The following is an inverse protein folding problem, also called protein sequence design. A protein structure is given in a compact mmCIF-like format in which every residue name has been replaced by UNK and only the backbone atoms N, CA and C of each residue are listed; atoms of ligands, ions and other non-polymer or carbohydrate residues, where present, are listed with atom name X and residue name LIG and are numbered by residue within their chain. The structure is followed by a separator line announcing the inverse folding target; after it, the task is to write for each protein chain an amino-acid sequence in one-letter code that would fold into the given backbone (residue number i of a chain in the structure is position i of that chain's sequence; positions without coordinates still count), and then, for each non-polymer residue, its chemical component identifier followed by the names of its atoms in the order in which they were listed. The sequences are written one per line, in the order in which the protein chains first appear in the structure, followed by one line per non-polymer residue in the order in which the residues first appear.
data_IF_373108946428
#
_entry.id   IF_373108946428
#
_cell.length_a   1.000
_cell.length_b   1.000
_cell.length_c   1.000
_cell.angle_alpha   90.00
_cell.angle_beta   90.00
_cell.angle_gamma   90.00
#
_symmetry.space_group_name_H-M   'P 1'
#
loop_
_entity.id
_entity.type
_entity.pdbx_description
1 polymer ?
#
# COMPACT_ATOMS: atom_id res chain seq x y z
N UNK A 1 -10.32 -18.92 1.59
CA UNK A 1 -10.32 -17.81 0.89
C UNK A 1 -9.45 -16.44 0.56
N UNK A 2 -8.79 -15.78 -0.44
CA UNK A 2 -7.89 -14.89 -0.47
C UNK A 2 -9.00 -13.89 -0.71
N UNK A 3 -8.86 -12.44 0.55
CA UNK A 3 -9.50 -11.78 0.67
C UNK A 3 -8.56 -10.43 0.77
N UNK A 4 -8.80 -9.40 0.63
CA UNK A 4 -8.12 -7.86 0.36
C UNK A 4 -8.80 -6.95 1.25
N UNK A 5 -8.05 -5.84 2.17
CA UNK A 5 -8.28 -5.73 3.51
C UNK A 5 -8.11 -4.17 2.92
N UNK A 6 -8.70 -2.80 2.51
CA UNK A 6 -8.32 -1.50 2.54
C UNK A 6 -8.85 -1.23 3.86
N UNK A 7 -8.16 0.05 4.54
CA UNK A 7 -8.34 0.39 5.24
C UNK A 7 -8.95 -0.87 6.60
N UNK A 8 -10.12 -0.37 6.99
CA UNK A 8 -10.54 -0.91 7.99
C UNK A 8 -11.74 -2.31 7.27
N UNK A 9 -12.09 -1.79 6.02
CA UNK A 9 -12.76 -2.89 5.45
C UNK A 9 -12.40 -3.78 4.41
N UNK A 10 -13.09 -5.16 5.00
CA UNK A 10 -12.44 -6.47 4.03
C UNK A 10 -13.75 -6.79 2.96
N UNK A 11 -13.07 -6.41 1.60
CA UNK A 11 -13.39 -6.42 0.57
C UNK A 11 -14.55 -7.71 0.04
N UNK A 12 -14.37 -9.14 0.70
CA UNK A 12 -14.96 -10.35 0.94
C UNK A 12 -15.99 -10.08 1.87
N UNK A 13 -15.83 -10.00 3.35
CA UNK A 13 -16.47 -10.02 4.28
C UNK A 13 -17.58 -9.03 4.11
N UNK A 14 -17.18 -7.55 3.71
CA UNK A 14 -18.06 -6.53 4.01
C UNK A 14 -18.96 -6.40 2.79
N UNK A 15 -18.40 -6.18 1.65
CA UNK A 15 -19.11 -6.25 0.14
C UNK A 15 -18.80 -7.76 -0.29
N UNK A 16 -19.20 -8.80 0.14
CA UNK A 16 -19.56 -10.20 -1.26
C UNK A 16 -18.33 -10.16 -2.14
N UNK A 17 -17.23 -9.18 -2.79
CA UNK A 17 -16.35 -8.74 -3.59
C UNK A 17 -15.16 -10.01 -3.90
N UNK A 18 -15.66 -10.91 -4.55
CA UNK A 18 -14.24 -11.95 -4.89
C UNK A 18 -13.10 -11.50 -5.84
N UNK A 19 -11.92 -11.51 -5.32
CA UNK A 19 -11.07 -11.22 -6.42
C UNK A 19 -10.65 -12.06 -7.02
N UNK A 20 -10.49 -11.44 -8.16
CA UNK A 20 -10.36 -12.59 -9.69
C UNK A 20 -8.91 -11.82 -10.31
N UNK A 21 -7.98 -10.57 -10.31
CA UNK A 21 -6.90 -10.07 -10.60
C UNK A 21 -6.43 -9.38 -9.18
N UNK A 22 -5.25 -9.74 -9.09
CA UNK A 22 -4.18 -8.44 -8.39
C UNK A 22 -2.91 -8.56 -8.88
N UNK A 23 -2.81 -7.40 -9.51
CA UNK A 23 -1.62 -6.60 -10.10
C UNK A 23 -0.92 -5.72 -8.57
N UNK A 24 -0.02 -5.75 -8.18
CA UNK A 24 0.18 -5.11 -6.99
C UNK A 24 1.33 -4.22 -7.73
N UNK A 25 1.75 -3.78 -9.48
CA UNK A 25 2.57 -3.21 -10.11
C UNK A 25 3.84 -3.16 -9.45
N UNK A 26 4.99 -2.46 -9.68
CA UNK A 26 6.89 -2.57 -10.09
C UNK A 26 6.80 -1.24 -9.95
N UNK A 27 7.25 -0.86 -9.03
CA UNK A 27 7.73 0.75 -8.73
C UNK A 27 9.11 0.90 -9.92
N UNK A 28 8.98 2.06 -10.61
CA UNK A 28 9.97 2.76 -11.62
C UNK A 28 11.06 3.59 -10.88
N UNK A 29 12.56 3.26 -11.51
CA UNK A 29 13.18 4.59 -10.82
C UNK A 29 13.07 5.37 -11.61
N UNK A 30 13.22 6.32 -10.63
CA UNK A 30 13.24 7.93 -11.52
C UNK A 30 14.48 8.27 -11.94
N UNK A 31 14.71 7.57 -12.90
CA UNK A 31 16.01 7.72 -14.01
C UNK A 31 16.55 9.27 -14.37
N UNK A 32 17.82 9.19 -13.96
CA UNK A 32 18.46 11.10 -14.14
C UNK A 32 19.42 10.96 -15.33
N UNK A 33 19.13 11.22 -16.52
CA UNK A 33 20.15 11.27 -17.77
C UNK A 33 20.71 12.88 -17.97
N UNK A 34 21.75 13.14 -18.31
CA UNK A 34 22.27 14.23 -18.64
C UNK A 34 22.96 14.09 -20.34
N UNK A 35 23.13 14.68 -20.90
CA UNK A 35 23.97 14.67 -21.93
C UNK A 35 24.97 15.55 -22.40
N UNK A 36 25.96 14.87 -22.81
CA UNK A 36 27.21 15.51 -22.57
C UNK A 36 27.94 16.28 -23.70
N UNK A 37 27.98 16.95 -24.52
CA UNK A 37 28.37 17.27 -25.89
C UNK A 37 29.88 16.79 -26.01
N UNK A 38 30.08 16.14 -27.18
CA UNK A 38 31.18 14.90 -27.44
C UNK A 38 30.89 13.72 -27.27
N UNK A 39 30.34 13.44 -26.35
CA UNK A 39 30.24 11.99 -25.96
C UNK A 39 29.08 11.01 -26.59
N UNK A 40 29.31 9.79 -26.55
CA UNK A 40 28.09 8.44 -27.36
C UNK A 40 27.82 8.34 -26.01
N UNK A 41 26.47 9.03 -26.02
CA UNK A 41 25.82 8.05 -25.02
C UNK A 41 25.26 9.38 -23.65
N UNK A 42 24.40 9.44 -22.88
CA UNK A 42 24.17 10.21 -21.82
C UNK A 42 24.95 9.85 -20.98
N UNK A 43 25.08 10.66 -19.76
CA UNK A 43 25.56 10.32 -18.66
C UNK A 43 24.36 9.95 -17.82
N UNK A 44 24.61 8.95 -16.66
CA UNK A 44 23.57 8.31 -16.03
C UNK A 44 23.98 9.20 -14.83
N UNK A 45 23.00 10.11 -13.93
CA UNK A 45 23.12 10.65 -12.78
C UNK A 45 22.11 9.99 -11.57
N UNK A 46 21.16 9.10 -11.92
CA UNK A 46 19.79 8.54 -10.80
C UNK A 46 20.79 8.96 -9.85
N UNK A 47 21.43 8.45 -9.37
CA UNK A 47 22.30 7.61 -7.98
C UNK A 47 22.79 9.13 -7.62
N UNK A 48 23.31 10.09 -7.93
CA UNK A 48 24.52 10.85 -8.06
C UNK A 48 24.09 11.86 -6.60
N UNK A 49 22.91 12.26 -6.86
CA UNK A 49 22.63 13.03 -5.06
C UNK A 49 22.11 12.30 -3.88
N UNK A 50 21.82 10.90 -4.05
CA UNK A 50 21.35 10.24 -3.02
C UNK A 50 22.03 8.88 -2.71
N UNK A 51 23.14 8.41 -4.06
CA UNK A 51 23.65 7.28 -3.54
C UNK A 51 23.30 5.85 -3.47
N UNK A 52 22.09 5.82 -3.86
CA UNK A 52 21.13 4.68 -4.11
C UNK A 52 19.86 5.27 -5.01
N UNK A 53 19.51 4.29 -6.00
CA UNK A 53 17.88 4.98 -6.77
C UNK A 53 16.50 5.17 -5.82
N UNK A 54 16.15 6.19 -6.05
CA UNK A 54 14.87 6.75 -6.29
C UNK A 54 13.85 6.25 -6.69
N UNK A 55 12.67 5.68 -6.21
CA UNK A 55 11.38 4.93 -6.70
C UNK A 55 10.19 5.99 -7.05
N UNK A 56 9.89 6.05 -8.02
CA UNK A 56 8.28 6.60 -8.08
C UNK A 56 6.70 5.40 -7.73
N UNK A 57 6.22 6.44 -7.37
CA UNK A 57 4.79 5.79 -7.09
C UNK A 57 4.63 4.87 -8.26
N UNK A 58 3.75 3.46 -7.68
CA UNK A 58 3.34 2.28 -8.31
C UNK A 58 2.15 2.32 -8.25
N UNK A 59 1.59 1.76 -9.68
CA UNK A 59 0.01 1.78 -9.73
C UNK A 59 -0.29 0.04 -9.37
N UNK A 60 -1.15 0.04 -8.45
CA UNK A 60 -1.46 -1.57 -8.16
C UNK A 60 -3.10 -1.38 -8.49
N UNK A 61 -3.65 -2.39 -9.02
CA UNK A 61 -4.87 -2.95 -9.64
C UNK A 61 -5.62 -3.92 -9.35
N UNK A 62 -6.64 -4.00 -8.87
CA UNK A 62 -7.44 -5.09 -7.96
C UNK A 62 -8.42 -4.87 -8.76
N UNK A 63 -8.88 -6.28 -9.86
CA UNK A 63 -10.11 -6.52 -9.74
C UNK A 63 -11.09 -7.55 -9.41
N UNK A 64 -12.29 -7.09 -8.68
CA UNK A 64 -13.14 -8.34 -8.38
C UNK A 64 -14.50 -8.29 -9.41
N UNK A 65 -14.98 -9.65 -8.51
CA UNK A 65 -16.15 -9.75 -9.48
C UNK A 65 -17.40 -9.72 -8.00
N UNK A 66 -18.62 -9.74 -8.14
CA UNK A 66 -19.55 -9.25 -7.64
C UNK A 66 -20.53 -9.99 -7.94
N UNK A 67 -21.55 -10.95 -7.95
CA UNK A 67 -22.96 -11.74 -7.93
C UNK A 67 -23.69 -10.65 -7.25
N UNK A 68 -24.37 -10.04 -8.46
CA UNK A 68 -25.77 -9.71 -7.57
C UNK A 68 -26.89 -9.59 -8.80
N UNK A 69 -28.04 -10.19 -8.17
CA UNK A 69 -29.44 -10.48 -9.69
C UNK A 69 -30.01 -8.86 -9.45
N UNK A 70 -29.70 -8.38 -8.47
CA UNK A 70 -30.32 -7.23 -8.43
C UNK A 70 -29.42 -5.76 -9.04
N UNK A 71 -30.20 -4.97 -9.95
CA UNK A 71 -29.37 -3.58 -10.28
C UNK A 71 -29.34 -2.67 -8.89
N UNK A 72 -30.72 -2.56 -8.45
CA UNK A 72 -30.93 -1.79 -7.32
C UNK A 72 -30.01 -1.78 -6.03
N UNK A 73 -29.82 -2.69 -5.75
CA UNK A 73 -29.05 -3.52 -4.90
C UNK A 73 -27.37 -3.34 -4.97
N UNK A 74 -26.94 -3.57 -6.54
CA UNK A 74 -25.74 -3.31 -6.75
C UNK A 74 -25.34 -1.66 -6.93
N UNK A 75 -26.78 -0.67 -7.19
CA UNK A 75 -26.52 0.60 -7.07
C UNK A 75 -25.86 0.95 -5.72
N UNK A 76 -26.79 0.39 -4.61
CA UNK A 76 -26.27 0.72 -3.18
C UNK A 76 -25.02 0.39 -2.51
N UNK A 77 -24.54 -1.16 -3.04
CA UNK A 77 -23.60 -1.65 -2.57
C UNK A 77 -22.13 -0.68 -3.42
N UNK A 78 -22.23 0.00 -4.38
CA UNK A 78 -21.38 0.92 -5.63
C UNK A 78 -20.88 1.63 -4.90
N UNK A 79 -22.00 2.46 -4.48
CA UNK A 79 -22.13 3.69 -3.80
C UNK A 79 -21.55 4.11 -2.15
N UNK A 80 -22.03 2.71 -1.27
CA UNK A 80 -21.10 2.30 -0.59
C UNK A 80 -19.98 2.06 -0.51
N UNK A 81 -19.77 1.36 -1.04
CA UNK A 81 -18.09 1.21 -1.29
C UNK A 81 -17.28 2.27 -2.04
N UNK A 82 -17.71 2.85 -3.01
CA UNK A 82 -17.12 4.46 -3.43
C UNK A 82 -17.06 5.72 -2.17
N UNK A 83 -18.03 5.71 -1.45
CA UNK A 83 -18.21 6.29 -0.39
C UNK A 83 -17.20 6.39 1.07
N UNK A 84 -17.00 4.60 0.92
CA UNK A 84 -16.21 4.16 2.03
C UNK A 84 -14.52 4.69 1.77
N UNK A 85 -13.90 3.99 0.31
CA UNK A 85 -12.61 4.14 -0.32
C UNK A 85 -12.23 4.60 -1.28
N UNK A 86 -13.07 5.55 -2.09
CA UNK A 86 -12.44 6.00 -3.11
C UNK A 86 -12.05 7.83 -2.57
N UNK A 87 -10.96 8.09 -3.18
CA UNK A 87 -10.22 9.39 -2.78
C UNK A 87 -9.42 9.03 -2.22
N UNK A 88 -9.40 8.04 -0.92
CA UNK A 88 -8.85 8.28 0.20
C UNK A 88 -7.57 7.82 0.52
N UNK A 89 -6.76 7.90 0.60
CA UNK A 89 -5.10 7.09 0.98
C UNK A 89 -5.40 6.00 2.56
N UNK A 90 -5.79 4.91 2.11
CA UNK A 90 -5.40 3.75 2.87
C UNK A 90 -4.54 3.02 2.74
N UNK A 91 -4.66 2.02 3.88
CA UNK A 91 -3.33 0.67 3.71
C UNK A 91 -4.36 -0.07 3.30
N UNK A 92 -3.80 -1.26 2.43
CA UNK A 92 -4.01 -2.09 1.59
C UNK A 92 -3.14 -3.64 1.78
N UNK A 93 -3.92 -4.39 2.47
CA UNK A 93 -3.34 -5.50 2.93
C UNK A 93 -3.72 -6.37 2.05
N UNK A 94 -2.95 -7.60 1.33
CA UNK A 94 -3.21 -8.45 0.40
C UNK A 94 -3.14 -10.00 0.87
N UNK A 95 -4.50 -10.80 1.54
CA UNK A 95 -4.99 -11.61 1.93
C UNK A 95 -4.63 -11.36 3.30
N UNK A 96 -3.33 -12.69 4.03
CA UNK A 96 -2.62 -12.99 5.08
C UNK A 96 -1.29 -12.60 5.44
N UNK A 97 -0.77 -11.01 4.12
CA UNK A 97 0.33 -10.93 4.45
C UNK A 97 0.62 -10.06 5.70
N UNK A 98 1.80 -9.61 5.93
CA UNK A 98 2.39 -9.28 7.52
C UNK A 98 2.85 -7.89 6.95
N UNK A 99 2.95 -7.51 5.86
CA UNK A 99 2.88 -6.13 5.11
C UNK A 99 1.81 -5.69 4.33
N UNK A 100 1.72 -4.16 4.93
CA UNK A 100 0.62 -3.62 3.61
C UNK A 100 0.97 -2.62 3.09
N UNK A 101 0.55 -2.17 1.86
CA UNK A 101 0.67 -0.99 1.01
C UNK A 101 0.14 0.25 1.52
N UNK A 102 0.25 1.18 1.02
CA UNK A 102 -0.29 2.70 1.44
C UNK A 102 -0.40 3.43 0.43
N UNK A 103 -1.59 3.86 -0.37
CA UNK A 103 -1.56 4.83 -1.50
C UNK A 103 -3.32 5.67 -1.98
N UNK A 104 -3.76 5.87 -2.78
CA UNK A 104 -4.62 6.31 -3.00
C UNK A 104 -5.79 5.93 -3.61
N UNK A 105 -6.49 5.56 -3.31
CA UNK A 105 -7.59 4.76 -4.00
C UNK A 105 -8.88 5.67 -4.74
N UNK A 106 -8.67 5.17 -6.18
CA UNK A 106 -9.73 5.24 -6.91
C UNK A 106 -10.34 3.97 -7.38
N UNK A 107 -12.17 4.03 -7.24
CA UNK A 107 -12.71 3.08 -7.63
C UNK A 107 -13.46 3.21 -8.90
N UNK A 108 -13.52 2.08 -9.62
CA UNK A 108 -14.38 1.93 -11.01
C UNK A 108 -15.39 1.11 -10.52
N UNK A 109 -16.55 0.99 -11.05
CA UNK A 109 -17.56 0.01 -11.25
C UNK A 109 -18.44 -0.26 -12.26
N UNK A 110 -18.53 -0.93 -12.81
CA UNK A 110 -19.57 -1.75 -14.05
C UNK A 110 -20.25 -2.68 -13.86
N UNK A 111 -21.22 -2.81 -15.02
CA UNK A 111 -21.84 -3.47 -14.52
C UNK A 111 -22.04 -4.31 -15.76
N UNK A 112 -21.59 -5.48 -15.74
CA UNK A 112 -21.32 -5.96 -17.05
C UNK A 112 -22.39 -7.00 -17.87
N UNK A 113 -23.56 -7.54 -16.47
CA UNK A 113 -24.87 -8.56 -17.20
C UNK A 113 -25.58 -8.18 -15.98
N UNK A 114 -26.51 -8.76 -16.24
CA UNK A 114 -28.20 -8.43 -14.92
C UNK A 114 -27.36 -9.59 -13.75
N UNK A 115 -26.49 -10.72 -14.13
CA UNK A 115 -26.05 -11.30 -12.48
C UNK A 115 -24.52 -10.96 -12.23
N UNK A 116 -23.31 -10.27 -12.94
CA UNK A 116 -22.23 -9.96 -12.96
C UNK A 116 -21.80 -8.19 -12.95
N UNK A 117 -21.00 -7.57 -12.05
CA UNK A 117 -20.63 -6.94 -12.17
C UNK A 117 -19.06 -7.05 -11.66
N UNK A 118 -18.28 -5.62 -12.47
CA UNK A 118 -16.92 -5.67 -12.36
C UNK A 118 -16.37 -4.44 -11.19
N UNK A 119 -15.58 -4.72 -10.07
CA UNK A 119 -14.90 -3.59 -9.54
C UNK A 119 -13.70 -3.28 -9.80
N UNK A 120 -13.32 -2.31 -10.15
CA UNK A 120 -11.72 -2.09 -10.41
C UNK A 120 -11.07 -1.09 -9.21
N UNK A 121 -10.38 -1.49 -8.89
CA UNK A 121 -9.50 -0.68 -7.75
C UNK A 121 -8.33 -0.47 -7.97
N UNK A 122 -8.25 0.97 -8.49
CA UNK A 122 -6.76 1.22 -8.55
C UNK A 122 -6.49 2.36 -7.24
N UNK A 123 -4.86 1.86 -7.37
CA UNK A 123 -4.18 2.43 -6.15
C UNK A 123 -2.79 2.97 -6.94
N UNK A 124 -2.59 4.64 -6.56
CA UNK A 124 -1.53 4.89 -6.45
C UNK A 124 -0.90 4.76 -5.29
N UNK A 125 0.03 3.53 -5.14
CA UNK A 125 0.98 3.26 -4.01
C UNK A 125 2.33 3.96 -4.08
N UNK A 126 2.83 4.01 -2.64
CA UNK A 126 4.10 4.65 -2.51
C UNK A 126 5.36 3.15 -2.85
N UNK A 127 6.09 3.37 -3.75
CA UNK A 127 6.99 2.05 -3.53
C UNK A 127 7.35 1.36 -3.12
N UNK A 128 7.23 1.02 -1.36
CA UNK A 128 7.86 -0.05 -0.69
C UNK A 128 6.36 -0.48 0.12
N UNK A 129 6.28 -1.46 0.40
CA UNK A 129 5.85 -2.47 1.22
C UNK A 129 6.16 -1.82 2.99
N UNK A 130 5.19 -1.55 3.75
CA UNK A 130 5.60 -1.59 5.34
C UNK A 130 5.11 -2.58 6.05
N UNK A 131 5.67 -2.74 7.22
CA UNK A 131 5.41 -3.65 8.11
C UNK A 131 4.36 -3.54 8.78
N UNK A 132 3.49 -4.19 8.72
CA UNK A 132 2.30 -4.17 9.59
C UNK A 132 2.28 -4.11 11.10
N UNK A 133 2.76 -4.57 11.89
CA UNK A 133 3.73 -4.60 13.30
C UNK A 133 4.38 -3.77 13.86
N UNK A 134 5.04 -3.32 12.64
CA UNK A 134 6.12 -2.02 12.93
C UNK A 134 5.34 -0.73 13.00
N UNK A 135 3.93 -0.44 12.35
CA UNK A 135 3.46 0.67 12.33
C UNK A 135 2.51 0.59 13.77
N UNK A 136 2.25 -0.51 14.48
CA UNK A 136 1.45 -0.50 15.51
C UNK A 136 2.09 -0.95 16.78
N UNK A 137 3.30 -0.59 17.10
CA UNK A 137 4.51 -1.01 18.16
C UNK A 137 4.89 0.45 17.97
N UNK A 138 4.87 1.29 19.36
CA UNK A 138 5.36 2.59 19.75
C UNK A 138 6.65 2.27 19.98
N UNK A 139 7.25 2.68 18.79
CA UNK A 139 8.56 2.48 18.87
C UNK A 139 9.15 3.70 19.28
N UNK A 140 9.85 2.80 20.48
CA UNK A 140 10.99 3.71 21.68
C UNK A 140 11.67 5.05 21.18
N UNK A 141 11.06 5.86 20.43
CA UNK A 141 10.98 7.21 20.34
C UNK A 141 10.27 7.78 22.02
N UNK A 142 9.25 7.54 22.51
CA UNK A 142 9.04 7.65 24.09
C UNK A 142 10.01 7.59 25.44
N UNK A 143 11.14 6.95 25.10
CA UNK A 143 12.08 6.50 25.89
C UNK A 143 13.35 7.57 25.40
N UNK A 144 13.35 8.84 24.40
CA UNK A 144 14.02 9.43 24.18
C UNK A 144 13.79 10.73 24.82
N UNK A 145 15.11 11.10 25.97
CA UNK A 145 15.10 12.13 26.83
C UNK A 145 15.91 13.49 26.11
N UNK A 146 16.04 14.43 25.80
CA UNK A 146 17.08 14.77 25.07
C UNK A 146 17.95 15.34 26.08
N UNK A 147 17.91 15.44 27.50
CA UNK A 147 18.24 15.80 28.38
C UNK A 147 19.55 14.33 28.73
N UNK A 148 18.92 12.96 28.95
CA UNK A 148 19.72 12.17 29.77
C UNK A 148 19.86 11.00 28.58
N UNK A 149 19.77 11.50 27.00
CA UNK A 149 19.74 10.86 26.03
C UNK A 149 18.92 8.82 25.83
N UNK A 150 19.20 7.93 25.15
CA UNK A 150 18.29 7.13 25.11
C UNK A 150 18.27 6.34 26.92
N UNK A 151 17.18 6.35 26.91
CA UNK A 151 16.68 5.50 28.14
C UNK A 151 17.22 3.93 28.28
N UNK A 152 17.42 3.67 27.86
CA UNK A 152 17.62 1.74 28.06
C UNK A 152 17.24 1.77 29.25
N UNK A 153 16.48 0.77 29.55
CA UNK A 153 15.53 0.14 30.94
C UNK A 153 16.60 -0.54 31.86
N UNK A 154 17.01 0.35 32.96
CA UNK A 154 18.38 0.00 33.66
C UNK A 154 18.26 -1.63 34.37
N UNK A 155 17.19 -2.43 33.92
CA UNK A 155 16.98 -3.74 33.98
C UNK A 155 17.67 -4.45 32.93
N UNK A 156 17.73 -4.05 32.00
CA UNK A 156 18.75 -4.75 30.90
C UNK A 156 20.30 -4.30 30.66
N UNK A 157 20.60 -3.48 31.88
CA UNK A 157 22.15 -3.10 31.73
C UNK A 157 22.78 -4.30 33.08
N UNK A 158 21.99 -4.49 34.03
CA UNK A 158 22.60 -5.12 35.18
C UNK A 158 22.62 -6.64 34.45
N UNK A 159 21.99 -7.22 33.84
CA UNK A 159 22.34 -8.58 33.27
C UNK A 159 23.35 -9.04 32.31
N UNK A 160 24.04 -7.86 31.89
CA UNK A 160 25.30 -7.80 31.22
C UNK A 160 26.43 -7.50 31.48
N UNK A 161 26.34 -7.39 32.73
CA UNK A 161 27.56 -7.33 33.93
C UNK A 161 27.76 -8.31 34.58
N UNK A 162 27.39 -9.09 35.18
CA UNK A 162 27.96 -10.81 35.37
C UNK A 162 28.24 -11.78 34.66
N UNK A 163 29.23 -11.41 34.53
CA UNK A 163 30.27 -12.65 33.79
C UNK A 163 31.48 -12.68 34.64
#
# INVERSE_FOLDING_TARGET
MFDVKIGDCSMYKDFGLRALSIDPGTAEVDEKFKEIPGRNGDLDITDALTGFPVYKNATMKLTFDFKDDNYDLWLIRASELRNKIHGRRLKVVLGNDEFFYEGRISVSTEKLNKRYSSVEITINRDPYKLELQSSLEDWLWDSFNFETGIIRDYKDLQVAGRL
#
